data_IF_912067449159
#
_entry.id   IF_912067449159
#
_cell.length_a   1.000
_cell.length_b   1.000
_cell.length_c   1.000
_cell.angle_alpha   90.00
_cell.angle_beta   90.00
_cell.angle_gamma   90.00
#
_symmetry.space_group_name_H-M   'P 1'
#
loop_
_entity.id
_entity.type
_entity.pdbx_description
1 polymer ?
#
# COMPACT_ATOMS: atom_id res chain seq x y z
N UNK A 1 17.75 17.12 2.20
CA UNK A 1 17.22 18.32 2.20
C UNK A 1 17.14 19.12 3.18
N UNK A 2 16.82 18.62 4.42
CA UNK A 2 16.67 19.50 5.99
C UNK A 2 17.74 20.82 5.83
N UNK A 3 18.57 20.25 5.35
CA UNK A 3 20.07 21.49 5.38
C UNK A 3 19.54 22.93 3.73
N UNK A 4 18.45 22.41 2.98
CA UNK A 4 19.32 23.44 1.69
C UNK A 4 18.72 24.94 2.05
N UNK A 5 17.25 25.00 3.03
CA UNK A 5 17.17 26.49 2.75
C UNK A 5 18.01 27.29 3.51
N UNK A 6 18.76 26.45 4.63
CA UNK A 6 19.63 26.94 5.01
C UNK A 6 20.93 27.43 4.32
N UNK A 7 21.54 26.33 3.40
CA UNK A 7 22.38 26.57 2.71
C UNK A 7 22.20 28.01 1.66
N UNK A 8 21.13 27.94 1.00
CA UNK A 8 20.58 28.73 -0.14
C UNK A 8 20.77 30.14 0.47
N UNK A 9 19.95 30.57 2.03
CA UNK A 9 19.70 31.26 2.52
C UNK A 9 21.22 31.97 3.01
N UNK A 10 22.34 31.14 3.88
CA UNK A 10 23.29 31.50 4.08
C UNK A 10 24.45 32.15 2.92
N UNK A 11 24.00 31.49 1.74
CA UNK A 11 25.15 32.07 0.07
C UNK A 11 24.56 33.20 -0.81
N UNK A 12 22.99 33.52 0.12
CA UNK A 12 22.95 34.31 -0.47
C UNK A 12 23.03 35.66 0.14
N UNK A 13 22.97 35.81 1.70
CA UNK A 13 23.53 36.86 2.53
C UNK A 13 25.07 37.12 2.60
N UNK A 14 26.02 35.94 2.10
CA UNK A 14 27.23 35.87 1.63
C UNK A 14 27.05 36.56 0.83
N UNK A 15 26.70 36.48 -1.02
CA UNK A 15 26.56 37.28 -1.92
C UNK A 15 26.32 38.76 -1.73
N UNK A 16 25.49 38.73 -1.08
CA UNK A 16 24.68 40.29 -0.90
C UNK A 16 25.76 40.96 -0.20
N UNK A 17 26.42 40.80 0.59
CA UNK A 17 27.84 41.18 1.67
C UNK A 17 28.93 41.58 0.69
N UNK A 18 29.21 40.31 0.14
CA UNK A 18 30.16 40.45 -1.30
C UNK A 18 29.41 41.77 -2.07
N UNK A 19 29.09 41.75 -2.52
CA UNK A 19 28.49 42.81 -3.46
C UNK A 19 28.19 43.54 -3.27
N UNK A 20 27.80 44.10 -1.66
CA UNK A 20 27.94 45.85 -1.56
C UNK A 20 29.37 46.05 -0.73
N UNK A 21 30.32 45.09 -0.84
CA UNK A 21 31.62 45.66 -1.04
C UNK A 21 32.60 45.67 -2.30
N UNK A 22 31.63 45.64 -3.71
CA UNK A 22 32.16 45.73 -4.92
C UNK A 22 32.66 44.57 -5.75
N UNK A 23 32.66 43.06 -4.72
CA UNK A 23 33.62 41.88 -4.92
C UNK A 23 32.11 41.13 -5.64
N UNK A 24 31.43 41.64 -7.00
CA UNK A 24 30.74 40.65 -7.46
C UNK A 24 31.14 39.41 -8.17
N UNK A 25 32.55 39.60 -8.37
CA UNK A 25 33.01 38.38 -8.78
C UNK A 25 33.35 36.78 -8.14
N UNK A 26 33.06 37.47 -6.86
CA UNK A 26 33.20 36.12 -5.32
C UNK A 26 32.18 35.89 -4.80
N UNK A 27 31.11 36.82 -5.06
CA UNK A 27 29.99 36.59 -4.87
C UNK A 27 29.10 35.52 -5.27
N UNK A 28 29.44 35.93 -6.87
CA UNK A 28 28.83 34.34 -8.16
C UNK A 28 29.47 33.14 -7.61
N UNK A 29 31.06 33.22 -7.38
CA UNK A 29 31.90 32.17 -7.32
C UNK A 29 31.50 31.03 -5.54
N UNK A 30 31.05 32.29 -5.01
CA UNK A 30 30.49 31.76 -3.67
C UNK A 30 28.76 30.71 -3.89
N UNK A 31 28.65 31.06 -4.79
CA UNK A 31 27.35 30.15 -5.23
C UNK A 31 27.29 28.65 -6.19
N UNK A 32 28.79 28.88 -6.74
CA UNK A 32 29.06 28.13 -7.70
C UNK A 32 30.20 26.71 -6.93
N UNK A 33 30.75 27.32 -5.81
CA UNK A 33 31.12 26.58 -4.90
C UNK A 33 30.11 25.83 -3.88
N UNK A 34 29.01 26.16 -3.66
CA UNK A 34 27.88 25.67 -3.28
C UNK A 34 27.26 24.71 -3.97
N UNK A 35 27.16 24.93 -5.15
CA UNK A 35 26.80 23.81 -6.06
C UNK A 35 27.36 22.05 -6.03
N UNK A 36 28.82 22.12 -5.54
CA UNK A 36 29.22 21.03 -5.81
C UNK A 36 29.21 19.80 -5.05
N UNK A 37 28.72 19.41 -5.73
CA UNK A 37 28.48 17.69 -5.35
C UNK A 37 26.71 17.82 -4.51
N UNK A 38 26.42 18.80 -5.11
CA UNK A 38 24.44 18.82 -4.54
C UNK A 38 23.61 18.20 -5.47
N UNK A 39 22.20 17.69 -5.59
CA UNK A 39 21.47 17.08 -6.56
C UNK A 39 20.91 18.20 -7.24
N UNK A 40 20.56 18.24 -8.59
CA UNK A 40 20.17 19.29 -9.39
C UNK A 40 19.00 20.16 -9.08
N UNK A 41 18.13 19.69 -8.19
CA UNK A 41 17.35 20.30 -7.79
C UNK A 41 17.76 21.52 -6.65
N UNK A 42 18.68 21.38 -6.42
CA UNK A 42 19.45 21.85 -5.18
C UNK A 42 20.72 23.13 -5.70
N UNK A 43 21.32 22.37 -6.94
CA UNK A 43 21.75 23.72 -7.68
C UNK A 43 20.83 24.26 -8.10
N UNK A 44 19.94 24.28 -8.75
CA UNK A 44 18.37 24.94 -9.08
C UNK A 44 18.22 25.81 -8.27
N UNK A 45 17.98 25.75 -7.10
CA UNK A 45 18.06 26.36 -6.42
C UNK A 45 18.78 28.14 -5.90
N UNK A 46 20.11 27.12 -5.78
CA UNK A 46 20.99 28.29 -5.86
C UNK A 46 21.52 28.89 -6.67
N UNK A 47 21.09 28.54 -8.37
CA UNK A 47 21.15 29.31 -9.56
C UNK A 47 19.85 30.29 -9.36
N UNK A 48 18.33 30.16 -9.12
CA UNK A 48 17.56 31.15 -8.81
C UNK A 48 17.98 32.10 -7.57
N UNK A 49 18.46 32.01 -6.35
CA UNK A 49 19.19 32.95 -5.95
C UNK A 49 20.24 33.42 -6.38
N UNK A 50 21.34 33.20 -7.26
CA UNK A 50 22.07 34.32 -8.06
C UNK A 50 21.60 35.04 -8.72
N UNK A 51 20.25 34.66 -9.47
CA UNK A 51 19.31 35.47 -10.54
C UNK A 51 18.83 36.52 -9.86
N UNK A 52 18.32 36.26 -8.87
CA UNK A 52 17.69 37.17 -7.57
C UNK A 52 18.70 38.49 -6.64
N UNK A 53 19.76 37.73 -6.88
CA UNK A 53 20.87 38.84 -6.47
C UNK A 53 21.60 39.72 -7.39
N UNK A 54 21.28 39.40 -8.76
CA UNK A 54 21.40 39.94 -10.24
C UNK A 54 20.55 41.23 -10.51
N UNK A 55 21.13 42.20 -11.19
CA UNK A 55 20.35 43.01 -11.65
C UNK A 55 19.64 42.10 -13.13
N UNK A 56 18.74 43.11 -13.34
CA UNK A 56 17.91 41.82 -14.01
C UNK A 56 18.79 42.70 -15.56
N UNK A 57 18.73 41.12 -16.33
CA UNK A 57 19.84 41.15 -17.38
C UNK A 57 20.19 39.54 -18.07
N UNK A 58 20.82 39.61 -19.16
CA UNK A 58 20.98 38.67 -19.80
C UNK A 58 21.25 37.22 -19.08
N UNK A 59 22.54 37.29 -17.87
CA UNK A 59 23.17 36.48 -16.93
C UNK A 59 21.85 36.06 -16.21
N UNK A 60 21.37 36.88 -15.35
CA UNK A 60 20.59 36.69 -14.43
C UNK A 60 19.03 35.76 -14.99
N UNK A 61 18.94 35.86 -16.35
CA UNK A 61 17.92 35.29 -16.89
C UNK A 61 18.63 34.02 -17.28
N UNK A 62 19.85 33.73 -17.91
CA UNK A 62 20.28 32.03 -18.37
C UNK A 62 20.05 31.22 -16.59
N UNK A 63 20.67 32.03 -15.60
CA UNK A 63 20.71 31.43 -14.41
C UNK A 63 19.24 30.51 -14.44
N UNK A 64 18.02 31.53 -14.38
CA UNK A 64 16.46 31.07 -14.50
C UNK A 64 16.32 29.84 -15.22
N UNK A 65 17.14 30.08 -16.69
CA UNK A 65 16.28 28.96 -17.54
C UNK A 65 17.42 27.92 -17.04
N UNK A 66 18.40 27.68 -16.15
CA UNK A 66 19.30 26.66 -16.53
C UNK A 66 18.41 25.90 -15.14
N UNK A 67 18.00 26.86 -14.05
CA UNK A 67 17.74 26.72 -12.88
C UNK A 67 16.24 25.19 -13.31
N UNK A 68 16.02 26.10 -14.67
CA UNK A 68 13.91 25.29 -14.99
C UNK A 68 14.79 24.33 -15.04
N UNK A 69 15.22 24.46 -16.22
CA UNK A 69 15.80 22.83 -16.97
C UNK A 69 15.86 21.30 -15.75
N UNK A 70 17.30 22.19 -15.07
CA UNK A 70 17.62 21.17 -14.09
C UNK A 70 16.33 20.27 -13.32
N UNK A 71 15.62 21.56 -12.59
CA UNK A 71 13.76 21.03 -11.36
C UNK A 71 13.33 20.12 -12.84
N UNK A 72 13.15 20.59 -14.29
CA UNK A 72 12.35 19.69 -14.79
C UNK A 72 12.71 18.08 -15.42
N UNK A 73 14.19 18.02 -15.04
CA UNK A 73 14.50 16.76 -16.28
C UNK A 73 14.92 16.16 -14.00
N UNK A 74 14.68 16.10 -13.43
CA UNK A 74 14.65 15.94 -12.08
C UNK A 74 13.48 14.44 -11.82
N UNK A 75 14.08 13.39 -12.15
CA UNK A 75 13.20 12.12 -11.63
C UNK A 75 12.30 11.77 -10.14
N UNK A 76 13.23 12.84 -8.97
CA UNK A 76 12.48 12.92 -8.17
C UNK A 76 11.37 14.34 -8.14
N UNK A 77 10.11 14.12 -8.26
CA UNK A 77 9.01 14.94 -8.58
C UNK A 77 8.66 15.57 -7.43
N UNK A 78 8.73 15.00 -6.39
CA UNK A 78 8.51 15.65 -4.84
C UNK A 78 9.61 17.06 -4.92
N UNK A 79 10.57 16.52 -4.86
CA UNK A 79 11.74 17.63 -5.00
C UNK A 79 11.83 18.45 -5.91
N UNK A 80 11.24 17.78 -7.32
CA UNK A 80 10.90 19.44 -8.37
C UNK A 80 9.92 20.40 -7.82
N UNK A 81 8.46 19.88 -7.92
CA UNK A 81 7.65 20.27 -7.20
C UNK A 81 8.10 21.56 -5.80
N UNK A 82 8.79 21.14 -5.08
CA UNK A 82 9.29 22.29 -3.94
C UNK A 82 10.06 23.16 -4.67
N UNK A 83 10.98 22.75 -5.40
CA UNK A 83 11.89 23.74 -6.06
C UNK A 83 11.47 24.26 -7.20
N UNK A 84 10.05 24.10 -7.78
CA UNK A 84 9.18 25.26 -8.28
C UNK A 84 9.16 26.24 -7.67
N UNK A 85 7.94 25.60 -6.92
CA UNK A 85 7.65 26.91 -5.72
C UNK A 85 8.70 27.82 -5.33
N UNK A 86 10.02 27.49 -4.53
CA UNK A 86 10.76 28.19 -4.43
C UNK A 86 11.34 29.39 -5.14
N UNK A 87 11.47 28.45 -6.67
CA UNK A 87 11.95 29.54 -7.70
C UNK A 87 11.25 30.68 -8.27
N UNK A 88 9.69 29.73 -7.93
CA UNK A 88 8.81 31.09 -8.49
C UNK A 88 8.63 32.07 -7.25
N UNK A 89 8.55 31.86 -6.00
CA UNK A 89 8.80 32.71 -4.65
C UNK A 89 9.61 33.31 -4.68
N UNK A 90 10.70 33.54 -5.05
CA UNK A 90 12.46 34.03 -5.27
C UNK A 90 11.77 34.99 -6.42
N UNK A 91 11.55 34.80 -7.22
CA UNK A 91 11.26 35.72 -8.77
C UNK A 91 9.79 36.38 -8.79
N UNK A 92 8.90 36.26 -7.42
CA UNK A 92 7.73 36.95 -7.39
C UNK A 92 8.16 38.37 -7.47
N UNK A 93 7.41 39.35 -7.83
CA UNK A 93 7.94 40.84 -7.94
C UNK A 93 9.12 40.89 -8.19
N UNK A 94 10.02 40.39 -8.78
CA UNK A 94 11.20 40.85 -9.50
C UNK A 94 11.16 41.37 -10.60
N UNK A 95 11.63 42.35 -11.03
CA UNK A 95 12.15 43.13 -12.29
C UNK A 95 12.62 42.42 -13.25
N UNK A 96 13.27 41.03 -13.05
CA UNK A 96 13.73 40.06 -13.56
C UNK A 96 12.05 39.27 -14.68
N UNK A 97 11.29 39.47 -14.18
CA UNK A 97 10.16 38.71 -14.86
C UNK A 97 9.66 39.93 -15.62
N UNK A 98 9.42 40.52 -15.79
CA UNK A 98 9.66 42.09 -16.55
C UNK A 98 10.70 41.98 -17.44
N UNK A 99 11.37 41.92 -17.36
CA UNK A 99 12.52 41.77 -18.68
C UNK A 99 11.95 41.25 -19.84
N UNK A 100 12.11 42.22 -21.04
CA UNK A 100 11.80 41.52 -22.08
C UNK A 100 12.93 40.89 -22.76
N UNK A 101 13.63 39.59 -23.07
CA UNK A 101 14.53 38.71 -23.54
C UNK A 101 13.77 37.67 -24.85
N UNK A 102 14.52 37.58 -26.12
CA UNK A 102 14.30 37.03 -26.82
C UNK A 102 13.52 35.17 -26.16
N UNK A 103 14.87 34.67 -25.38
CA UNK A 103 14.62 33.81 -24.41
C UNK A 103 13.46 33.43 -23.11
N UNK A 104 12.26 34.54 -22.95
CA UNK A 104 11.22 34.87 -22.25
C UNK A 104 10.19 33.40 -22.41
N UNK A 105 9.50 33.19 -23.98
CA UNK A 105 8.93 32.16 -24.65
C UNK A 105 9.79 30.98 -24.03
N UNK A 106 11.26 30.21 -23.72
CA UNK A 106 11.33 29.31 -23.36
C UNK A 106 11.26 28.72 -21.85
N UNK A 107 10.77 29.80 -21.01
CA UNK A 107 10.12 29.26 -19.78
C UNK A 107 9.52 28.60 -19.54
N UNK A 108 9.56 28.04 -18.59
CA UNK A 108 7.95 26.96 -18.35
C UNK A 108 6.82 27.91 -17.70
N UNK A 109 5.74 27.57 -18.28
CA UNK A 109 4.45 28.08 -17.89
C UNK A 109 4.55 28.35 -16.12
N UNK A 110 4.75 27.21 -15.78
CA UNK A 110 4.52 27.41 -13.96
C UNK A 110 5.48 28.41 -13.29
N UNK A 111 6.56 28.95 -13.86
CA UNK A 111 7.32 29.96 -13.63
C UNK A 111 6.69 31.74 -13.73
N UNK A 112 5.79 31.42 -15.22
CA UNK A 112 5.80 32.56 -15.69
C UNK A 112 4.17 33.27 -15.44
N UNK A 113 3.23 32.13 -15.71
CA UNK A 113 1.94 32.35 -15.51
C UNK A 113 1.26 32.78 -14.60
N UNK A 114 0.13 33.66 -14.11
CA UNK A 114 -0.16 33.92 -12.63
C UNK A 114 -0.42 32.65 -11.70
N UNK A 115 -0.10 32.58 -10.48
CA UNK A 115 -0.59 31.43 -10.03
C UNK A 115 -2.10 31.31 -9.88
N UNK A 116 -2.47 29.79 -10.10
CA UNK A 116 -3.83 29.80 -10.54
C UNK A 116 -4.99 29.52 -8.92
N UNK A 117 -5.36 30.88 -8.19
CA UNK A 117 -6.09 30.96 -7.01
C UNK A 117 -6.91 30.26 -6.65
N UNK A 118 -8.21 30.45 -8.21
CA UNK A 118 -9.01 30.11 -7.86
C UNK A 118 -9.37 28.73 -8.38
N UNK A 119 -8.06 27.70 -9.07
CA UNK A 119 -8.50 26.66 -9.02
C UNK A 119 -7.72 25.54 -8.43
N UNK A 120 -6.43 26.46 -7.12
CA UNK A 120 -6.28 26.32 -6.39
C UNK A 120 -7.72 25.80 -4.99
N UNK A 121 -8.60 26.52 -4.81
CA UNK A 121 -9.67 26.75 -3.95
C UNK A 121 -10.91 25.60 -4.68
N UNK A 122 -10.95 25.34 -6.02
CA UNK A 122 -11.50 24.20 -6.50
C UNK A 122 -10.49 22.93 -6.45
N UNK A 123 -9.42 22.41 -6.60
CA UNK A 123 -9.07 21.12 -5.93
C UNK A 123 -9.04 20.97 -4.76
N UNK A 124 -8.71 21.68 -3.96
CA UNK A 124 -9.01 21.40 -2.53
C UNK A 124 -10.60 21.06 -1.89
N UNK A 125 -11.40 22.12 -2.78
CA UNK A 125 -12.57 21.39 -2.63
C UNK A 125 -13.51 19.62 -3.27
N UNK A 126 -13.01 19.79 -3.97
CA UNK A 126 -12.60 18.46 -4.55
C UNK A 126 -12.07 17.45 -3.65
N UNK A 127 -10.81 17.66 -3.24
CA UNK A 127 -10.06 16.80 -2.44
C UNK A 127 -10.96 16.71 -1.02
N UNK A 128 -11.56 17.67 -0.15
CA UNK A 128 -12.28 17.36 1.02
C UNK A 128 -13.53 17.31 0.73
N UNK A 129 -14.11 17.33 -0.28
CA UNK A 129 -15.70 16.85 -0.43
C UNK A 129 -15.39 15.49 0.11
N UNK A 130 -16.49 15.22 0.77
CA UNK A 130 -16.54 13.39 1.14
C UNK A 130 -18.02 13.05 1.20
N UNK A 131 -19.22 13.89 1.21
CA UNK A 131 -20.72 13.91 0.42
C UNK A 131 -21.34 13.86 -0.96
N UNK A 132 -21.68 12.93 -1.37
CA UNK A 132 -22.13 12.51 -2.72
C UNK A 132 -22.04 14.20 -3.33
N UNK A 133 -23.38 15.03 -2.76
CA UNK A 133 -23.86 15.50 -3.18
C UNK A 133 -22.38 17.03 -3.45
N UNK A 134 -22.14 17.22 -2.11
CA UNK A 134 -20.35 17.69 -2.21
C UNK A 134 -19.50 17.69 -3.32
N UNK A 135 -19.21 16.23 -3.48
CA UNK A 135 -18.11 15.52 -4.68
C UNK A 135 -18.68 16.09 -5.92
N UNK A 136 -20.02 16.55 -6.35
CA UNK A 136 -20.51 16.13 -7.53
C UNK A 136 -20.36 17.80 -8.21
N UNK A 137 -20.68 18.62 -6.86
CA UNK A 137 -20.36 19.85 -7.07
C UNK A 137 -19.10 20.52 -7.35
N UNK A 138 -17.91 19.95 -6.37
CA UNK A 138 -16.57 20.30 -6.40
C UNK A 138 -16.09 19.93 -7.85
N UNK A 139 -16.35 18.70 -8.21
CA UNK A 139 -15.95 17.91 -9.56
C UNK A 139 -16.38 18.63 -10.73
N UNK A 140 -17.50 19.12 -10.47
CA UNK A 140 -18.54 19.89 -11.67
C UNK A 140 -18.05 21.53 -12.46
N UNK A 141 -17.72 21.86 -11.01
CA UNK A 141 -16.95 22.99 -10.51
C UNK A 141 -15.54 23.36 -11.44
N UNK A 142 -14.80 22.21 -10.93
CA UNK A 142 -13.44 21.90 -11.13
C UNK A 142 -13.52 22.01 -12.77
N UNK A 143 -14.07 20.97 -13.68
CA UNK A 143 -14.09 20.58 -14.91
C UNK A 143 -15.03 21.79 -15.43
N UNK A 144 -15.68 22.76 -15.14
CA UNK A 144 -16.12 23.81 -15.67
C UNK A 144 -15.04 24.71 -15.78
N UNK A 145 -14.27 24.92 -14.76
CA UNK A 145 -12.86 25.86 -14.85
C UNK A 145 -11.84 25.69 -15.63
N UNK A 146 -11.52 23.83 -15.68
CA UNK A 146 -10.66 23.96 -16.57
C UNK A 146 -10.80 23.59 -18.21
N UNK A 147 -12.32 23.74 -17.93
CA UNK A 147 -12.86 23.64 -19.46
C UNK A 147 -12.82 24.87 -20.23
N UNK A 148 -12.55 25.89 -19.30
CA UNK A 148 -12.86 27.67 -19.50
C UNK A 148 -11.59 27.92 -20.55
N UNK A 149 -11.39 28.96 -21.60
CA UNK A 149 -10.51 29.30 -22.07
C UNK A 149 -9.14 29.49 -20.71
N UNK A 150 -8.07 28.79 -21.28
CA UNK A 150 -7.01 28.81 -20.63
C UNK A 150 -6.67 28.31 -18.73
N UNK A 151 -7.84 27.17 -18.56
CA UNK A 151 -7.92 26.44 -17.34
C UNK A 151 -7.25 25.08 -17.81
N UNK A 152 -7.27 24.32 -18.71
CA UNK A 152 -5.93 23.28 -18.61
C UNK A 152 -4.50 24.03 -18.70
N UNK A 153 -3.92 25.31 -19.05
CA UNK A 153 -2.68 25.28 -18.75
C UNK A 153 -2.38 26.13 -17.03
N UNK A 154 -3.83 26.62 -16.60
CA UNK A 154 -4.08 26.77 -15.28
C UNK A 154 -3.95 25.48 -14.52
N UNK A 155 -4.49 24.42 -15.16
CA UNK A 155 -3.96 22.94 -14.31
C UNK A 155 -2.69 22.64 -14.24
N UNK A 156 -2.03 22.77 -15.51
CA UNK A 156 -0.17 22.31 -15.55
C UNK A 156 0.23 23.47 -14.87
N UNK A 157 0.29 24.50 -14.69
CA UNK A 157 0.82 25.12 -13.32
C UNK A 157 0.47 25.08 -12.48
N UNK A 158 -0.70 24.19 -11.65
CA UNK A 158 -0.89 23.67 -10.45
C UNK A 158 -0.21 22.51 -10.16
N UNK A 159 -0.59 21.69 -11.37
CA UNK A 159 0.38 19.74 -11.25
C UNK A 159 1.72 20.33 -11.09
N UNK A 160 2.23 21.48 -12.19
CA UNK A 160 3.74 21.40 -11.82
C UNK A 160 4.38 21.95 -10.42
N UNK A 161 3.46 22.44 -10.03
CA UNK A 161 3.78 23.24 -8.31
C UNK A 161 3.57 22.51 -7.01
N UNK A 162 2.10 21.95 -7.41
CA UNK A 162 1.95 20.88 -6.09
C UNK A 162 2.10 19.17 -6.87
N UNK A 163 2.95 18.70 -7.29
CA UNK A 163 2.65 17.55 -7.58
C UNK A 163 3.33 16.37 -6.86
N UNK A 164 4.09 17.04 -5.55
CA UNK A 164 4.08 16.39 -3.77
C UNK A 164 3.05 16.69 -3.17
N UNK A 165 1.93 17.13 -3.37
CA UNK A 165 0.90 17.21 -2.63
C UNK A 165 -0.28 16.22 -3.23
N UNK A 166 -0.57 15.11 -2.03
CA UNK A 166 -1.12 13.56 -2.45
C UNK A 166 -2.44 14.15 -3.16
N UNK A 167 -3.30 13.44 -3.91
CA UNK A 167 -4.42 13.63 -4.47
C UNK A 167 -4.19 14.76 -5.72
N UNK A 168 -3.09 15.52 -5.57
CA UNK A 168 -3.25 16.53 -6.63
C UNK A 168 -2.93 16.22 -7.77
N UNK A 169 -1.94 15.18 -8.04
CA UNK A 169 -1.64 14.22 -9.69
C UNK A 169 -2.43 13.39 -10.19
N UNK A 170 -3.60 13.18 -9.13
CA UNK A 170 -4.52 12.20 -10.04
C UNK A 170 -5.69 13.25 -10.62
N UNK A 171 -5.82 14.56 -9.81
CA UNK A 171 -6.72 15.53 -10.18
C UNK A 171 -7.10 15.60 -11.93
N UNK A 172 -5.66 14.98 -13.20
CA UNK A 172 -6.44 14.96 -14.49
C UNK A 172 -6.98 13.70 -14.93
N UNK A 173 -6.76 13.00 -13.97
CA UNK A 173 -7.10 11.60 -14.08
C UNK A 173 -8.80 11.72 -13.61
N UNK A 174 -8.91 11.99 -13.04
CA UNK A 174 -10.51 12.47 -12.24
C UNK A 174 -11.46 12.94 -13.58
N UNK A 175 -10.76 14.44 -14.03
CA UNK A 175 -11.03 15.10 -15.20
C UNK A 175 -11.00 14.52 -16.14
N UNK A 176 -10.56 13.98 -16.76
CA UNK A 176 -10.37 12.88 -17.76
C UNK A 176 -11.40 12.12 -18.04
N UNK A 177 -11.60 11.03 -17.09
CA UNK A 177 -12.99 10.15 -16.28
C UNK A 177 -14.03 11.00 -16.65
N UNK A 178 -14.02 12.36 -15.85
CA UNK A 178 -15.61 12.97 -15.83
C UNK A 178 -15.90 13.52 -17.28
N UNK A 179 -14.92 13.80 -17.96
CA UNK A 179 -15.35 13.69 -19.59
C UNK A 179 -15.83 12.66 -20.39
N UNK A 180 -15.26 11.51 -19.97
CA UNK A 180 -15.16 10.61 -20.83
C UNK A 180 -17.14 9.77 -20.38
N UNK A 181 -17.12 9.56 -19.25
CA UNK A 181 -17.84 9.05 -18.43
C UNK A 181 -19.15 9.49 -17.58
N UNK A 182 -18.66 10.94 -16.96
CA UNK A 182 -19.97 11.86 -16.45
C UNK A 182 -19.13 11.89 -14.97
N UNK A 183 -19.47 12.90 -14.81
CA UNK A 183 -19.21 13.55 -13.13
C UNK A 183 -19.55 12.94 -12.07
N UNK A 184 -21.06 12.26 -12.12
CA UNK A 184 -21.73 11.26 -11.35
C UNK A 184 -21.11 9.79 -11.33
N UNK A 185 -20.57 9.56 -12.08
CA UNK A 185 -19.98 8.18 -12.39
C UNK A 185 -18.73 8.78 -11.17
N UNK A 186 -17.87 9.38 -11.81
CA UNK A 186 -16.76 9.59 -10.59
C UNK A 186 -16.72 9.47 -9.30
N UNK A 187 -17.80 10.51 -9.55
CA UNK A 187 -18.02 10.73 -7.34
C UNK A 187 -18.86 9.37 -6.94
N UNK A 188 -19.11 8.70 -7.62
CA UNK A 188 -20.01 7.24 -7.09
C UNK A 188 -18.96 6.44 -6.86
N UNK A 189 -18.39 6.24 -7.81
CA UNK A 189 -16.91 5.21 -8.08
C UNK A 189 -15.98 5.66 -6.77
N UNK A 190 -15.76 6.96 -6.27
CA UNK A 190 -15.12 7.60 -5.75
C UNK A 190 -15.51 7.36 -3.79
N UNK A 191 -16.74 7.74 -4.03
CA UNK A 191 -17.38 7.64 -2.85
C UNK A 191 -17.66 6.16 -2.40
N UNK A 192 -18.42 5.54 -3.20
CA UNK A 192 -18.22 3.88 -2.93
C UNK A 192 -16.53 3.56 -2.70
N UNK A 193 -15.84 4.06 -3.06
CA UNK A 193 -14.11 2.93 -2.55
C UNK A 193 -13.72 3.92 -1.09
N UNK A 194 -14.50 5.40 -1.03
CA UNK A 194 -14.17 5.58 0.66
C UNK A 194 -15.19 5.01 0.98
N UNK A 195 -16.31 5.09 1.09
CA UNK A 195 -17.27 4.12 1.82
C UNK A 195 -16.32 2.45 2.39
N UNK A 196 -16.12 1.85 1.32
CA UNK A 196 -15.39 0.54 1.44
C UNK A 196 -14.01 0.37 2.39
N UNK A 197 -13.37 1.45 2.50
CA UNK A 197 -11.72 1.92 3.18
C UNK A 197 -12.63 1.99 4.48
N UNK A 198 -13.62 2.64 4.49
CA UNK A 198 -14.07 3.23 5.91
C UNK A 198 -14.41 2.11 6.60
N UNK A 199 -15.42 0.77 6.05
CA UNK A 199 -15.82 0.09 6.63
C UNK A 199 -14.87 -1.27 6.68
N UNK A 200 -14.44 -1.10 6.07
CA UNK A 200 -12.87 -2.20 6.19
C UNK A 200 -12.42 -1.82 7.19
N UNK A 201 -11.90 -0.41 7.64
CA UNK A 201 -10.84 -0.06 8.71
C UNK A 201 -12.08 -0.04 9.89
N UNK A 202 -13.11 -0.24 10.09
CA UNK A 202 -14.59 -0.17 11.10
C UNK A 202 -14.26 -1.64 11.74
N UNK A 203 -14.11 -2.52 10.50
CA UNK A 203 -13.98 -4.00 10.47
C UNK A 203 -13.09 -4.59 11.20
N UNK A 204 -11.75 -4.13 10.87
CA UNK A 204 -10.51 -4.19 11.34
C UNK A 204 -10.35 -3.84 13.32
N UNK A 205 -11.58 -2.54 12.88
CA UNK A 205 -11.03 -2.29 14.64
C UNK A 205 -11.89 -2.64 15.67
N UNK A 206 -13.02 -3.37 15.12
CA UNK A 206 -14.21 -4.17 15.93
C UNK A 206 -13.39 -4.86 17.49
N UNK A 207 -14.07 -4.57 18.52
CA UNK A 207 -13.10 -4.76 19.93
C UNK A 207 -13.32 -6.21 20.38
N UNK A 208 -14.16 -6.94 19.61
CA UNK A 208 -14.90 -8.33 20.12
C UNK A 208 -15.34 -8.82 19.06
N UNK A 209 -15.07 -10.06 18.52
CA UNK A 209 -15.67 -11.23 17.25
C UNK A 209 -16.81 -10.86 17.32
N UNK A 210 -17.72 -10.77 18.59
CA UNK A 210 -19.53 -10.71 18.52
C UNK A 210 -19.54 -9.27 17.85
N UNK A 211 -18.43 -8.70 18.15
CA UNK A 211 -18.78 -6.88 17.67
C UNK A 211 -18.55 -7.01 15.90
N UNK A 212 -17.72 -8.16 15.40
CA UNK A 212 -17.15 -8.06 14.05
C UNK A 212 -18.36 -8.91 13.50
N UNK A 213 -18.52 -10.24 14.08
CA UNK A 213 -20.07 -10.79 13.52
C UNK A 213 -20.90 -9.95 13.00
N UNK A 214 -21.43 -8.93 14.22
CA UNK A 214 -22.98 -7.84 13.95
C UNK A 214 -22.70 -7.42 12.77
N UNK A 215 -21.14 -6.53 12.87
CA UNK A 215 -20.84 -5.50 12.11
C UNK A 215 -21.36 -6.61 10.38
N UNK A 216 -20.77 -7.67 10.28
CA UNK A 216 -21.13 -7.81 9.02
C UNK A 216 -22.08 -8.64 8.91
N UNK A 217 -23.13 -8.86 9.68
CA UNK A 217 -24.65 -9.50 9.33
C UNK A 217 -25.16 -8.31 8.74
N UNK A 218 -24.60 -7.18 8.74
CA UNK A 218 -25.44 -5.58 8.44
C UNK A 218 -25.17 -5.70 7.33
N UNK A 219 -23.34 -5.96 6.86
CA UNK A 219 -22.22 -5.71 5.59
C UNK A 219 -22.19 -6.99 5.11
N UNK A 220 -23.23 -7.76 4.50
CA UNK A 220 -22.24 -8.95 4.05
C UNK A 220 -21.65 -8.90 2.43
N UNK A 221 -21.50 -8.00 2.21
CA UNK A 221 -20.97 -7.50 0.60
C UNK A 221 -19.31 -7.10 0.90
N UNK A 222 -19.53 -7.18 2.47
CA UNK A 222 -17.91 -6.52 2.45
C UNK A 222 -16.70 -8.35 2.20
N UNK A 223 -17.47 -9.41 2.40
CA UNK A 223 -16.85 -10.57 2.49
C UNK A 223 -16.34 -11.11 0.95
N UNK A 224 -17.31 -10.41 0.17
CA UNK A 224 -17.44 -10.40 -0.99
C UNK A 224 -16.37 -9.46 -2.02
N UNK A 225 -16.26 -8.51 -1.46
CA UNK A 225 -15.56 -7.08 -2.31
C UNK A 225 -14.43 -7.88 -2.54
N UNK A 226 -13.69 -7.67 -3.69
CA UNK A 226 -12.43 -8.17 -4.59
C UNK A 226 -11.72 -6.93 -4.14
N UNK A 227 -11.69 -5.62 -3.63
CA UNK A 227 -10.49 -4.90 -3.09
C UNK A 227 -10.25 -5.02 -1.57
N UNK A 228 -11.32 -5.47 -0.96
CA UNK A 228 -11.17 -5.81 0.29
C UNK A 228 -10.55 -6.96 0.57
N UNK A 229 -10.39 -8.14 -0.15
CA UNK A 229 -10.04 -9.59 -0.05
C UNK A 229 -8.46 -8.73 -0.31
N UNK A 230 -8.36 -7.84 -1.20
CA UNK A 230 -6.70 -7.68 -1.82
C UNK A 230 -6.46 -7.18 -0.65
N UNK A 231 -6.72 -6.27 -0.32
CA UNK A 231 -6.41 -4.81 1.05
C UNK A 231 -6.21 -6.10 2.13
N UNK A 232 -6.57 -7.07 2.55
CA UNK A 232 -6.00 -8.04 3.52
C UNK A 232 -5.52 -9.13 3.16
N UNK A 233 -4.94 -9.16 2.04
CA UNK A 233 -3.72 -10.14 1.71
C UNK A 233 -2.80 -9.49 1.73
N UNK A 234 -2.90 -8.11 1.21
CA UNK A 234 -1.43 -7.48 1.13
C UNK A 234 -1.43 -7.21 2.65
N UNK A 235 -1.90 -7.41 3.35
CA UNK A 235 -1.87 -7.02 4.84
C UNK A 235 -1.26 -7.94 5.86
N UNK A 236 -1.69 -9.36 5.35
CA UNK A 236 -1.58 -10.53 6.13
C UNK A 236 -0.38 -11.05 6.62
N UNK A 237 0.16 -10.47 6.99
CA UNK A 237 1.45 -9.98 8.38
C UNK A 237 1.17 -9.56 9.33
N UNK A 238 -0.21 -8.73 9.63
CA UNK A 238 -0.37 -8.64 10.79
C UNK A 238 -1.73 -9.60 10.37
N UNK A 239 -1.24 -10.26 12.31
CA UNK A 239 -2.21 -11.11 12.49
C UNK A 239 -3.45 -10.53 12.79
N UNK A 240 -4.19 -9.67 12.76
CA UNK A 240 -5.71 -8.70 12.94
C UNK A 240 -5.89 -9.39 11.29
N UNK A 241 -5.58 -8.41 10.52
CA UNK A 241 -5.57 -8.61 9.25
C UNK A 241 -5.63 -10.24 8.44
N UNK A 242 -4.78 -10.82 9.06
CA UNK A 242 -4.78 -12.37 8.61
C UNK A 242 -6.27 -12.79 8.90
N UNK A 243 -6.46 -12.91 10.13
CA UNK A 243 -7.87 -13.72 10.46
C UNK A 243 -8.86 -13.19 9.73
N UNK A 244 -9.20 -11.57 9.54
CA UNK A 244 -10.42 -11.07 8.58
C UNK A 244 -10.43 -11.83 7.21
N UNK A 245 -9.37 -12.18 6.78
CA UNK A 245 -8.73 -12.68 5.72
C UNK A 245 -9.49 -13.95 5.52
N UNK A 246 -9.01 -14.93 6.51
CA UNK A 246 -9.68 -15.89 6.87
C UNK A 246 -11.15 -16.30 6.90
N UNK A 247 -11.94 -15.43 7.71
CA UNK A 247 -13.28 -14.89 8.01
C UNK A 247 -13.94 -14.86 6.38
N UNK A 248 -13.38 -13.72 5.92
CA UNK A 248 -13.65 -13.36 4.50
C UNK A 248 -13.78 -14.92 3.35
N UNK A 249 -12.70 -15.41 3.35
CA UNK A 249 -12.93 -16.86 2.12
C UNK A 249 -13.75 -17.49 2.97
N UNK A 250 -13.96 -18.03 3.94
CA UNK A 250 -14.13 -19.10 4.61
C UNK A 250 -15.77 -18.74 4.33
N UNK A 251 -16.37 -17.41 4.52
CA UNK A 251 -17.56 -17.17 3.53
C UNK A 251 -18.37 -17.70 2.47
N UNK A 252 -17.23 -18.13 1.44
CA UNK A 252 -17.50 -18.64 0.34
C UNK A 252 -18.47 -20.16 0.45
N UNK A 253 -17.76 -20.44 1.41
CA UNK A 253 -17.95 -21.86 2.07
C UNK A 253 -19.24 -22.24 2.96
N UNK A 254 -19.05 -21.20 4.05
CA UNK A 254 -19.65 -21.20 5.39
C UNK A 254 -20.98 -20.45 5.79
N UNK A 255 -22.01 -20.82 6.34
CA UNK A 255 -22.56 -19.42 6.80
C UNK A 255 -21.89 -18.27 8.04
N UNK A 256 -22.13 -17.17 7.86
CA UNK A 256 -21.69 -16.08 8.93
C UNK A 256 -21.12 -16.84 10.17
N UNK A 257 -22.45 -17.50 10.99
CA UNK A 257 -22.39 -18.35 12.33
C UNK A 257 -21.49 -19.47 12.19
N UNK A 258 -21.31 -20.11 11.41
CA UNK A 258 -20.38 -21.45 11.92
C UNK A 258 -18.87 -20.59 11.64
N UNK A 259 -18.91 -19.47 10.86
CA UNK A 259 -17.11 -19.52 10.44
C UNK A 259 -16.97 -18.72 12.09
N UNK A 260 -17.66 -17.86 12.53
CA UNK A 260 -17.43 -17.08 13.58
C UNK A 260 -17.50 -18.43 15.55
N UNK A 261 -18.02 -19.32 15.20
CA UNK A 261 -18.01 -20.31 16.06
C UNK A 261 -16.67 -20.91 15.87
N UNK A 262 -16.18 -21.26 14.46
CA UNK A 262 -14.97 -21.39 13.77
C UNK A 262 -13.64 -20.42 14.70
N UNK A 263 -14.15 -19.62 14.63
CA UNK A 263 -13.09 -18.35 15.15
C UNK A 263 -12.96 -18.43 15.90
N UNK A 264 -14.22 -18.71 17.20
CA UNK A 264 -14.37 -18.63 18.48
C UNK A 264 -13.89 -19.81 19.29
N UNK A 265 -14.57 -21.07 18.88
CA UNK A 265 -14.10 -22.15 19.12
C UNK A 265 -13.12 -23.12 19.12
N UNK A 266 -11.74 -23.51 19.76
CA UNK A 266 -11.46 -24.19 19.33
C UNK A 266 -11.35 -25.62 18.63
N UNK A 267 -11.99 -26.03 19.29
CA UNK A 267 -13.05 -27.36 19.06
C UNK A 267 -13.59 -27.82 17.49
N UNK A 268 -14.78 -26.26 17.47
CA UNK A 268 -15.45 -26.03 16.13
C UNK A 268 -14.15 -26.39 15.04
N UNK A 269 -13.26 -25.45 15.24
CA UNK A 269 -11.84 -25.16 14.21
C UNK A 269 -11.36 -26.26 14.18
N UNK A 270 -11.02 -27.09 15.35
CA UNK A 270 -10.28 -28.27 14.71
C UNK A 270 -11.56 -29.57 14.30
N UNK A 271 -12.76 -29.74 14.57
CA UNK A 271 -13.54 -30.15 13.81
C UNK A 271 -13.45 -30.03 12.28
N UNK A 272 -13.82 -28.65 11.83
CA UNK A 272 -13.41 -28.32 10.41
C UNK A 272 -12.63 -28.56 9.66
N UNK A 273 -11.64 -28.50 10.37
CA UNK A 273 -9.87 -28.50 10.01
C UNK A 273 -9.74 -29.85 9.75
N UNK A 274 -10.17 -30.86 10.36
CA UNK A 274 -10.17 -32.27 10.33
C UNK A 274 -11.11 -33.17 8.97
N UNK A 275 -12.05 -32.32 9.34
CA UNK A 275 -13.17 -32.50 8.01
C UNK A 275 -12.11 -31.82 6.77
N UNK A 276 -11.84 -30.68 6.81
CA UNK A 276 -11.20 -30.79 5.40
C UNK A 276 -9.99 -31.29 4.76
N UNK A 277 -9.28 -32.18 5.92
CA UNK A 277 -8.72 -33.45 5.69
C UNK A 277 -8.73 -34.50 4.96
N UNK A 278 -10.27 -34.96 5.35
CA UNK A 278 -10.93 -36.15 4.53
C UNK A 278 -10.99 -35.46 3.30
N UNK A 279 -11.50 -34.50 3.21
CA UNK A 279 -12.41 -34.01 1.93
C UNK A 279 -11.36 -33.74 0.74
N UNK A 280 -9.76 -33.87 1.73
CA UNK A 280 -8.47 -33.30 0.55
C UNK A 280 -8.39 -31.59 0.09
N UNK A 281 -9.41 -30.62 0.65
CA UNK A 281 -9.87 -29.59 0.29
C UNK A 281 -8.38 -28.71 1.24
N UNK A 282 -7.38 -28.10 0.07
CA UNK A 282 -6.46 -27.74 0.63
C UNK A 282 -6.89 -26.09 0.99
N UNK A 283 -7.76 -25.48 -0.08
CA UNK A 283 -8.12 -24.02 0.26
C UNK A 283 -8.79 -23.74 1.86
N UNK A 284 -9.70 -24.62 1.75
CA UNK A 284 -10.37 -24.75 2.86
C UNK A 284 -9.62 -24.76 4.09
N UNK A 285 -8.51 -25.65 4.33
CA UNK A 285 -7.71 -25.96 5.25
C UNK A 285 -6.74 -24.87 5.43
N UNK A 286 -6.18 -23.97 4.51
CA UNK A 286 -5.73 -22.85 4.41
C UNK A 286 -6.40 -21.51 4.90
N UNK A 287 -7.60 -21.72 4.60
CA UNK A 287 -8.47 -20.36 4.96
C UNK A 287 -8.74 -20.93 6.48
N UNK A 288 -8.99 -21.60 6.54
CA UNK A 288 -8.84 -22.58 8.64
C UNK A 288 -8.40 -21.84 8.89
N UNK A 289 -6.81 -22.36 8.96
CA UNK A 289 -5.36 -21.71 9.48
C UNK A 289 -5.43 -20.11 9.69
N UNK A 290 -5.89 -19.27 8.56
CA UNK A 290 -5.96 -17.96 8.36
C UNK A 290 -7.00 -17.50 9.77
N UNK A 291 -8.07 -18.09 10.06
CA UNK A 291 -9.33 -17.32 10.23
C UNK A 291 -8.73 -17.99 12.03
N UNK A 292 -8.37 -19.37 12.07
CA UNK A 292 -8.19 -20.12 13.99
C UNK A 292 -6.85 -20.72 13.68
N UNK A 293 -6.08 -19.50 13.94
CA UNK A 293 -4.67 -19.67 14.29
C UNK A 293 -4.36 -19.89 15.19
N UNK A 294 -5.36 -20.69 16.43
CA UNK A 294 -4.67 -21.06 17.65
C UNK A 294 -5.28 -23.08 17.47
N UNK A 295 -5.47 -23.03 15.98
CA UNK A 295 -5.47 -24.63 15.43
C UNK A 295 -4.26 -24.79 15.55
N UNK A 296 -2.65 -24.02 14.94
CA UNK A 296 -1.76 -24.58 14.67
C UNK A 296 -0.46 -24.47 15.78
N UNK A 297 -1.12 -24.26 16.89
CA UNK A 297 -0.96 -23.84 18.24
C UNK A 297 -0.97 -25.54 19.45
N UNK A 298 -2.25 -26.49 19.16
CA UNK A 298 -2.73 -27.46 19.26
C UNK A 298 -1.83 -28.42 19.01
N UNK A 299 -0.95 -29.38 20.06
CA UNK A 299 -0.34 -30.64 20.14
C UNK A 299 -1.02 -31.03 19.54
N UNK A 300 -0.56 -32.39 18.65
CA UNK A 300 -0.49 -33.13 17.54
C UNK A 300 -1.36 -32.61 16.32
N UNK A 301 -2.35 -31.96 16.70
CA UNK A 301 -3.47 -31.20 15.65
C UNK A 301 -2.56 -30.19 14.55
N UNK A 302 -1.89 -29.02 15.26
CA UNK A 302 -1.26 -28.14 14.67
C UNK A 302 0.10 -28.80 13.16
N UNK A 303 1.09 -29.38 14.06
CA UNK A 303 1.62 -30.55 12.88
C UNK A 303 1.53 -31.22 11.90
N UNK A 304 0.14 -31.97 12.63
CA UNK A 304 -1.10 -32.86 11.79
C UNK A 304 -1.52 -31.99 10.32
N UNK A 305 -2.26 -30.75 10.28
CA UNK A 305 -2.68 -30.05 9.50
C UNK A 305 -1.40 -29.66 8.52
N UNK A 306 -0.45 -29.06 9.25
CA UNK A 306 1.16 -28.67 8.37
C UNK A 306 1.30 -29.70 7.59
N UNK A 307 1.64 -30.61 7.78
CA UNK A 307 2.19 -32.06 7.27
C UNK A 307 1.17 -32.58 5.73
N UNK A 308 -0.60 -32.41 6.34
CA UNK A 308 -1.54 -32.46 5.53
C UNK A 308 -1.05 -31.63 4.36
N UNK A 309 -1.34 -30.24 4.36
CA UNK A 309 -0.98 -29.12 3.18
C UNK A 309 0.33 -29.40 2.67
N UNK A 310 0.98 -29.82 3.44
CA UNK A 310 2.62 -30.12 2.46
C UNK A 310 2.15 -31.24 1.60
N UNK A 311 1.47 -32.49 2.02
CA UNK A 311 1.17 -33.47 0.93
C UNK A 311 0.59 -33.40 0.31
N UNK A 312 -1.01 -32.20 0.33
CA UNK A 312 -1.38 -31.45 -1.16
C UNK A 312 -0.37 -30.89 -1.78
N UNK A 313 0.79 -30.33 -1.21
CA UNK A 313 1.26 -29.11 -2.28
C UNK A 313 2.40 -30.07 -2.61
N UNK A 314 2.74 -31.08 -2.58
CA UNK A 314 3.47 -32.14 -2.67
C UNK A 314 5.02 -32.01 -2.25
N UNK A 315 5.27 -31.24 -1.15
CA UNK A 315 6.31 -31.17 -0.03
C UNK A 315 6.92 -31.66 0.37
N UNK A 316 7.03 -33.54 0.43
CA UNK A 316 7.16 -34.59 1.04
C UNK A 316 7.91 -34.75 1.63
N UNK A 317 9.30 -33.80 1.51
CA UNK A 317 10.40 -33.84 2.79
C UNK A 317 9.91 -32.92 3.98
N UNK A 318 8.99 -31.57 3.78
CA UNK A 318 8.56 -31.01 5.05
C UNK A 318 6.97 -31.82 5.17
N UNK A 319 6.54 -32.44 4.66
CA UNK A 319 5.64 -33.82 5.24
C UNK A 319 6.22 -34.42 5.97
N UNK A 320 6.79 -34.96 5.79
CA UNK A 320 8.29 -35.94 6.75
C UNK A 320 8.80 -35.62 7.81
N UNK A 321 8.83 -34.18 8.14
CA UNK A 321 9.17 -33.45 9.04
C UNK A 321 8.32 -33.25 10.11
N UNK A 322 7.32 -32.84 9.31
CA UNK A 322 5.96 -32.26 10.45
C UNK A 322 5.38 -33.27 11.04
N UNK A 323 5.23 -34.54 10.36
CA UNK A 323 4.97 -35.83 10.87
C UNK A 323 5.60 -36.40 12.06
N UNK A 324 7.20 -36.36 11.82
CA UNK A 324 7.79 -36.50 13.12
C UNK A 324 7.38 -35.48 13.97
N UNK A 325 6.94 -34.70 14.17
CA UNK A 325 6.63 -33.54 15.06
C UNK A 325 5.30 -34.06 15.60
N UNK A 326 4.52 -34.01 14.76
CA UNK A 326 3.21 -34.88 14.95
C UNK A 326 3.28 -36.02 16.08
N UNK A 327 3.89 -36.75 15.21
CA UNK A 327 4.44 -38.23 16.25
C UNK A 327 4.66 -37.93 17.65
N UNK A 328 5.39 -36.88 17.81
CA UNK A 328 6.18 -36.50 19.41
C UNK A 328 5.13 -36.05 20.00
N UNK A 329 4.21 -34.88 19.95
CA UNK A 329 3.36 -34.76 20.16
C UNK A 329 1.76 -34.66 20.46
N UNK A 330 1.94 -36.41 19.82
CA UNK A 330 0.57 -37.88 20.04
C UNK A 330 0.36 -37.50 21.11
N UNK A 331 -0.90 -37.80 21.76
CA UNK A 331 -1.31 -38.02 23.06
C UNK A 331 -2.18 -39.86 22.70
N UNK A 332 -2.52 -40.45 23.42
CA UNK A 332 -2.98 -41.55 23.33
C UNK A 332 -4.44 -41.94 22.22
N UNK A 333 -3.96 -42.42 20.89
CA UNK A 333 -4.84 -42.49 20.28
C UNK A 333 -5.39 -41.56 18.86
N UNK A 334 -4.47 -40.28 19.21
CA UNK A 334 -4.22 -39.76 17.80
C UNK A 334 -3.07 -40.38 16.45
N UNK A 335 -2.36 -40.66 16.71
CA UNK A 335 -1.75 -41.82 15.55
C UNK A 335 -2.62 -42.42 14.65
N UNK A 336 -3.21 -42.90 15.84
CA UNK A 336 -3.92 -43.91 14.67
C UNK A 336 -5.27 -43.33 14.42
N UNK A 337 -5.86 -42.34 14.48
CA UNK A 337 -6.85 -41.77 13.73
C UNK A 337 -6.20 -40.81 12.83
N UNK A 338 -5.02 -40.31 13.62
CA UNK A 338 -4.43 -39.24 12.29
C UNK A 338 -4.14 -40.58 10.98
N UNK A 339 -3.47 -41.51 11.01
CA UNK A 339 -3.03 -42.75 10.69
C UNK A 339 -4.35 -42.82 9.64
N UNK A 340 -5.72 -43.22 10.32
CA UNK A 340 -7.02 -43.53 8.97
C UNK A 340 -7.29 -42.97 8.55
N UNK A 341 -6.97 -40.88 8.93
CA UNK A 341 -7.37 -39.60 8.23
C UNK A 341 -6.46 -39.74 6.56
N UNK A 342 -5.24 -40.19 7.26
CA UNK A 342 -4.16 -39.85 5.77
C UNK A 342 -4.61 -41.02 5.01
N UNK A 343 -4.81 -42.39 5.30
CA UNK A 343 -5.23 -43.49 4.85
C UNK A 343 -6.82 -42.27 3.91
N UNK A 344 -7.76 -41.92 4.47
CA UNK A 344 -8.69 -41.91 3.82
C UNK A 344 -8.45 -40.83 2.45
N UNK A 345 -7.52 -39.88 2.75
CA UNK A 345 -6.77 -39.10 1.70
C UNK A 345 -6.17 -39.56 0.54
N UNK A 346 -5.22 -40.85 0.85
CA UNK A 346 -4.64 -41.63 -0.06
C UNK A 346 -5.65 -42.32 -1.30
N UNK A 347 -6.95 -42.52 -0.68
CA UNK A 347 -7.99 -43.34 -1.57
C UNK A 347 -8.93 -42.33 -2.29
N UNK A 348 -8.82 -41.11 -1.98
CA UNK A 348 -9.63 -39.85 -2.34
C UNK A 348 -8.23 -39.22 -3.18
N UNK A 349 -7.47 -39.05 -2.83
CA UNK A 349 -6.17 -38.39 -4.25
C UNK A 349 -5.36 -39.46 -4.02
N UNK A 350 -5.35 -40.68 -5.22
CA UNK A 350 -4.46 -41.51 -5.26
C UNK A 350 -3.29 -41.23 -5.67
N UNK A 351 -2.93 -40.43 -6.52
CA UNK A 351 -2.20 -39.37 -7.06
C UNK A 351 -0.65 -39.05 -5.66
N UNK A 352 -1.45 -39.09 -4.59
CA UNK A 352 -0.78 -38.63 -3.27
C UNK A 352 -0.18 -39.83 -2.36
N UNK A 353 -0.74 -41.24 -3.10
CA UNK A 353 -0.85 -42.51 -1.72
C UNK A 353 0.93 -42.83 -1.93
N UNK A 354 1.74 -42.75 -2.74
CA UNK A 354 3.05 -42.98 -2.44
C UNK A 354 3.78 -42.03 -1.20
N UNK A 355 3.67 -40.94 -1.75
CA UNK A 355 4.42 -39.68 -0.04
C UNK A 355 3.38 -40.15 0.97
N UNK A 356 1.82 -40.13 1.02
CA UNK A 356 1.08 -40.60 2.30
C UNK A 356 1.94 -41.90 2.79
N UNK A 357 2.40 -42.80 2.22
CA UNK A 357 2.95 -44.53 2.47
C UNK A 357 4.06 -44.30 3.59
N UNK A 358 4.92 -42.81 2.52
CA UNK A 358 6.45 -42.33 3.03
C UNK A 358 6.04 -41.82 4.87
N UNK A 359 5.00 -40.88 4.60
CA UNK A 359 4.69 -40.03 5.43
C UNK A 359 4.06 -41.02 6.76
N UNK A 360 3.24 -41.80 6.59
CA UNK A 360 3.06 -42.95 7.51
C UNK A 360 4.09 -43.93 8.42
N UNK A 361 5.22 -43.81 7.61
CA UNK A 361 6.10 -44.60 8.33
C UNK A 361 7.22 -44.11 9.39
N UNK A 362 6.69 -42.39 8.86
CA UNK A 362 7.13 -41.79 10.22
C UNK A 362 6.68 -41.58 11.32
N UNK A 363 5.16 -41.35 11.18
CA UNK A 363 3.90 -40.85 11.91
C UNK A 363 4.19 -42.41 12.84
N UNK A 364 4.13 -43.71 12.74
CA UNK A 364 3.97 -44.67 13.03
C UNK A 364 5.26 -45.36 13.00
N UNK A 365 6.29 -45.13 14.20
CA UNK A 365 7.60 -45.91 13.82
C UNK A 365 7.21 -47.44 14.25
N UNK A 366 7.89 -48.07 13.66
CA UNK A 366 7.87 -49.78 13.92
C UNK A 366 8.05 -50.42 15.04
N UNK A 367 8.55 -49.32 16.58
CA UNK A 367 8.43 -50.07 17.63
C UNK A 367 7.41 -49.78 18.25
N UNK A 368 6.94 -48.66 18.43
CA UNK A 368 5.30 -48.66 18.87
C UNK A 368 4.44 -49.65 18.23
N UNK A 369 4.41 -49.95 16.95
CA UNK A 369 3.19 -50.89 16.33
C UNK A 369 3.10 -52.40 17.44
N UNK A 370 4.44 -52.70 17.53
CA UNK A 370 4.77 -53.83 18.69
C UNK A 370 4.60 -53.96 20.05
N UNK A 371 4.64 -52.35 20.61
CA UNK A 371 4.21 -52.80 22.41
C UNK A 371 3.25 -52.94 22.80
N UNK A 372 2.10 -52.54 22.04
CA UNK A 372 0.60 -52.58 22.44
C UNK A 372 -0.58 -54.09 22.17
N UNK A 373 0.59 -54.99 21.23
CA UNK A 373 -0.25 -56.23 21.49
C UNK A 373 0.04 -57.61 22.59
N UNK A 374 0.81 -57.22 23.21
CA UNK A 374 1.53 -57.51 24.67
C UNK A 374 1.05 -57.11 26.28
N UNK A 375 -0.01 -56.93 26.72
CA UNK A 375 -0.39 -57.68 27.96
C UNK A 375 -1.99 -57.71 27.78
N UNK A 376 -2.41 -58.98 27.97
CA UNK A 376 -3.19 -59.42 29.02
C UNK A 376 -2.91 -60.43 29.63
N UNK A 377 -2.01 -60.46 31.19
CA UNK A 377 -1.93 -61.18 31.59
C UNK A 377 -0.91 -61.24 32.42
N UNK A 378 -1.50 -60.88 33.86
CA UNK A 378 -0.50 -61.26 35.06
C UNK A 378 -0.70 -60.11 36.27
N UNK A 379 -1.56 -60.15 36.62
CA UNK A 379 -1.14 -60.28 38.33
C UNK A 379 -2.72 -60.40 39.03
N UNK A 380 -3.17 -61.57 39.48
CA UNK A 380 -3.78 -62.06 40.76
C UNK A 380 -3.30 -61.29 42.08
#
# INVERSE_FOLDING_TARGET
>A
AAFLPDLVRTVAVRAAVLTSLGRADEAFGAYDAAAVGLPETAVAQLLVARAATQPPGPQAWADVVQATQLIDRSRDWVAAAFARRQARASLYGSPLLAWQEPGRAAAPRWLTQPYPEGLVRLVNGWMGASEPAGMDASLTALLTAVSAPGGDAELDVLIALHADTPGVNAVPESLDEARRDGVKAVTTSRHEDEQRRADLATWLDTPTWAASRAFLQTRPRLLTDPQVLSALSSARADPVASIHLGIARLAEHLPIDDIYDIVTDTSDARDAALEAVEKADADLLRDLALAAPALLRQAFVGPFLALTLALLDRDTETAADLASVAAQQAVDGEIATGTARLQRLARRRPDLAPDVTRVLAVLRPPDQAAGRASDPAGQI
#
